data_IF_951139759767
#
_entry.id   IF_951139759767
#
_cell.length_a   1.000
_cell.length_b   1.000
_cell.length_c   1.000
_cell.angle_alpha   90.00
_cell.angle_beta   90.00
_cell.angle_gamma   90.00
#
_symmetry.space_group_name_H-M   'P 1'
#
loop_
_entity.id
_entity.type
_entity.pdbx_description
1 polymer ?
#
# COMPACT_ATOMS: atom_id res chain seq x y z
N UNK A 1 -1.55 50.90 65.56
CA UNK A 1 -0.38 50.87 65.90
C UNK A 1 -0.10 48.93 65.86
N UNK A 2 0.21 48.15 65.15
CA UNK A 2 1.20 48.41 63.53
C UNK A 2 0.52 47.94 62.85
N UNK A 3 0.33 49.01 61.06
CA UNK A 3 -0.06 48.47 60.03
C UNK A 3 1.32 47.82 59.34
N UNK A 4 0.96 46.29 58.95
CA UNK A 4 1.64 45.42 58.22
C UNK A 4 1.36 45.73 56.29
N UNK A 5 2.29 46.00 56.09
CA UNK A 5 2.52 46.84 54.77
C UNK A 5 2.05 46.06 53.61
N UNK A 6 0.76 45.83 52.83
CA UNK A 6 0.23 45.62 51.75
C UNK A 6 0.80 45.22 50.36
N UNK A 7 2.26 46.05 50.16
CA UNK A 7 3.52 45.77 49.47
C UNK A 7 3.97 44.32 49.76
N UNK A 8 4.13 44.22 50.67
CA UNK A 8 5.07 42.77 51.44
C UNK A 8 4.53 41.43 50.56
N UNK A 9 2.86 41.48 50.66
CA UNK A 9 2.32 40.64 50.59
C UNK A 9 2.28 40.26 48.87
N UNK A 10 2.21 41.33 48.42
CA UNK A 10 1.93 41.26 47.12
C UNK A 10 3.41 40.62 46.54
N UNK A 11 4.47 41.31 46.99
CA UNK A 11 5.79 40.55 46.56
C UNK A 11 6.46 39.12 46.70
N UNK A 12 5.66 38.42 48.10
CA UNK A 12 5.78 37.13 48.64
C UNK A 12 5.04 36.44 47.30
N UNK A 13 3.71 36.32 47.26
CA UNK A 13 2.94 36.13 46.37
C UNK A 13 3.22 36.08 44.73
N UNK A 14 3.73 36.98 44.09
CA UNK A 14 4.66 37.27 43.02
C UNK A 14 5.94 36.04 43.10
N UNK A 15 6.64 36.22 44.35
CA UNK A 15 7.85 35.60 44.13
C UNK A 15 7.48 33.98 44.50
N UNK A 16 6.38 33.16 44.84
CA UNK A 16 6.11 32.46 45.51
C UNK A 16 5.31 31.86 43.65
N UNK A 17 4.43 32.47 43.18
CA UNK A 17 4.01 32.35 41.63
C UNK A 17 5.38 31.74 41.36
N UNK A 18 6.79 32.60 40.38
CA UNK A 18 7.59 32.38 40.20
C UNK A 18 8.64 31.26 40.66
N UNK A 19 8.41 31.15 41.88
CA UNK A 19 8.92 29.48 42.38
C UNK A 19 8.37 28.85 41.59
N UNK A 20 7.08 28.50 41.89
CA UNK A 20 6.09 27.26 41.51
C UNK A 20 6.29 27.37 40.04
N UNK A 21 6.24 28.65 39.14
CA UNK A 21 6.70 28.14 37.37
C UNK A 21 7.92 27.62 37.36
N UNK A 22 8.90 28.21 37.80
CA UNK A 22 10.73 27.42 37.84
C UNK A 22 10.17 25.89 38.36
N UNK A 23 9.03 25.35 39.76
CA UNK A 23 9.39 24.02 40.19
C UNK A 23 8.82 22.87 38.87
N UNK A 24 7.50 23.35 38.33
CA UNK A 24 7.39 23.02 36.88
C UNK A 24 7.72 22.75 35.64
N UNK A 25 8.98 24.29 35.72
CA UNK A 25 10.07 24.31 34.76
C UNK A 25 10.77 23.22 35.04
N UNK A 26 11.21 23.01 36.09
CA UNK A 26 12.00 21.73 36.80
C UNK A 26 11.88 20.45 36.85
N UNK A 27 10.50 20.06 36.89
CA UNK A 27 10.02 18.73 36.97
C UNK A 27 9.62 18.62 35.71
N UNK A 28 9.88 19.16 34.75
CA UNK A 28 9.51 18.48 33.24
C UNK A 28 10.83 18.45 32.13
N UNK A 29 12.02 18.43 33.02
CA UNK A 29 13.23 17.61 32.53
C UNK A 29 13.70 17.11 33.43
N UNK A 30 13.67 15.65 33.41
CA UNK A 30 14.23 14.31 33.07
C UNK A 30 13.60 13.02 32.76
N UNK A 31 13.23 12.85 31.47
CA UNK A 31 13.43 11.66 30.57
C UNK A 31 14.17 11.81 29.64
N UNK A 32 15.35 12.24 29.91
CA UNK A 32 16.29 12.29 28.45
C UNK A 32 16.74 10.55 28.60
N UNK A 33 16.22 10.06 27.45
CA UNK A 33 16.99 8.31 27.04
C UNK A 33 16.97 9.20 26.05
N UNK A 34 17.99 8.84 25.01
CA UNK A 34 18.83 9.57 23.98
C UNK A 34 17.92 8.99 22.52
N UNK A 35 16.59 9.96 22.23
CA UNK A 35 16.25 9.89 20.62
C UNK A 35 17.41 10.27 19.88
N UNK A 36 18.30 9.52 18.81
CA UNK A 36 19.20 10.54 18.10
C UNK A 36 18.19 10.90 16.82
N UNK A 37 18.02 12.10 16.89
CA UNK A 37 17.18 12.22 15.76
C UNK A 37 18.43 12.52 14.70
N UNK A 38 18.49 11.24 13.76
CA UNK A 38 19.57 11.91 12.21
C UNK A 38 19.04 11.65 11.41
N UNK A 39 19.62 13.06 10.77
CA UNK A 39 18.84 13.83 9.61
C UNK A 39 19.00 12.48 8.20
N UNK A 40 18.16 12.78 7.13
CA UNK A 40 18.71 12.56 6.14
C UNK A 40 19.65 12.57 4.77
N UNK A 41 20.25 11.68 4.60
CA UNK A 41 21.51 12.19 2.86
C UNK A 41 21.79 10.67 2.41
N UNK A 42 22.22 11.17 1.47
CA UNK A 42 22.26 10.91 -0.43
C UNK A 42 23.73 10.04 -0.05
N UNK A 43 23.16 8.82 -0.83
CA UNK A 43 24.27 8.46 -2.07
C UNK A 43 25.27 7.02 -1.29
N UNK A 44 25.01 5.69 -2.83
CA UNK A 44 25.81 4.99 -3.19
C UNK A 44 26.64 3.79 -2.87
N UNK A 45 26.33 2.49 -2.87
CA UNK A 45 26.87 1.14 -3.67
C UNK A 45 27.40 0.33 -2.53
N UNK A 46 27.60 -1.16 -2.74
CA UNK A 46 27.28 -1.66 -3.63
C UNK A 46 27.70 -3.45 -2.81
N UNK A 47 27.15 -4.93 -3.02
CA UNK A 47 26.48 -5.60 -4.11
C UNK A 47 26.47 -6.66 -3.89
N UNK A 48 25.20 -7.65 -4.09
CA UNK A 48 24.05 -7.52 -4.07
C UNK A 48 23.00 -7.96 -3.55
N UNK A 49 21.75 -8.03 -3.84
CA UNK A 49 20.45 -8.83 -3.21
C UNK A 49 19.66 -8.74 -4.65
N UNK A 50 18.75 -9.97 -5.04
CA UNK A 50 17.96 -10.18 -6.00
C UNK A 50 17.38 -8.46 -5.46
N UNK A 51 17.49 -7.81 -6.83
CA UNK A 51 16.46 -6.39 -6.93
C UNK A 51 15.07 -6.93 -7.34
N UNK A 52 14.01 -6.67 -7.17
CA UNK A 52 12.72 -6.73 -8.09
C UNK A 52 12.45 -5.23 -8.01
N UNK A 53 12.40 -4.98 -9.22
CA UNK A 53 11.75 -3.06 -9.54
C UNK A 53 10.66 -3.01 -9.06
N UNK A 54 10.54 -1.99 -8.08
CA UNK A 54 9.67 -1.27 -7.92
C UNK A 54 9.54 -0.07 -9.09
N UNK A 55 8.15 -0.52 -9.73
CA UNK A 55 8.00 0.50 -10.59
C UNK A 55 7.75 1.81 -9.80
N UNK A 56 9.05 2.42 -10.21
CA UNK A 56 9.26 3.95 -9.65
C UNK A 56 9.20 4.62 -11.17
N UNK A 57 8.48 4.26 -12.54
CA UNK A 57 8.16 4.56 -13.40
C UNK A 57 6.79 5.07 -13.82
N UNK A 58 5.94 4.15 -13.36
CA UNK A 58 4.85 4.76 -13.48
C UNK A 58 4.73 6.73 -12.24
N UNK A 59 5.37 7.15 -13.43
CA UNK A 59 5.36 9.17 -12.79
C UNK A 59 3.75 9.11 -12.31
N UNK A 60 2.76 8.87 -12.93
CA UNK A 60 1.74 9.19 -13.17
C UNK A 60 1.08 8.56 -11.51
N UNK A 61 1.41 7.49 -11.04
CA UNK A 61 0.94 7.05 -9.65
C UNK A 61 1.56 7.95 -8.48
N UNK A 62 3.00 8.54 -8.65
CA UNK A 62 3.59 9.04 -7.80
C UNK A 62 2.93 10.84 -7.63
N UNK A 63 2.32 11.23 -8.85
CA UNK A 63 1.93 12.49 -8.75
C UNK A 63 0.28 12.53 -8.23
N UNK A 64 -0.25 11.05 -7.99
CA UNK A 64 -1.64 11.30 -7.57
C UNK A 64 -1.75 9.75 -5.76
N UNK A 65 -0.90 10.77 -4.95
CA UNK A 65 -1.11 9.90 -3.71
C UNK A 65 -2.50 9.50 -2.97
N UNK A 66 -3.47 10.16 -2.98
CA UNK A 66 -4.69 10.29 -2.76
C UNK A 66 -5.35 9.12 -3.79
N UNK A 67 -5.24 9.35 -4.71
CA UNK A 67 -6.29 8.28 -5.61
C UNK A 67 -5.26 7.33 -5.17
N UNK A 68 -4.31 6.51 -5.51
CA UNK A 68 -3.46 5.36 -5.43
C UNK A 68 -3.90 4.87 -3.78
N UNK A 69 -3.95 5.58 -2.89
CA UNK A 69 -4.32 5.01 -1.61
C UNK A 69 -5.73 4.54 -1.44
N UNK A 70 -6.92 5.24 -2.36
CA UNK A 70 -7.93 5.03 -2.60
C UNK A 70 -8.31 3.26 -3.39
N UNK A 71 -7.39 3.67 -4.48
CA UNK A 71 -7.01 2.48 -5.55
C UNK A 71 -6.74 1.31 -4.51
N UNK A 72 -5.60 1.37 -3.75
CA UNK A 72 -4.98 0.18 -2.85
C UNK A 72 -6.10 -0.52 -2.02
N UNK A 73 -6.46 0.58 -1.51
CA UNK A 73 -7.49 0.50 0.08
C UNK A 73 -8.87 -0.35 -0.57
N UNK A 74 -9.32 0.25 -1.64
CA UNK A 74 -10.78 -0.66 -2.58
C UNK A 74 -9.99 -1.96 -2.99
N UNK A 75 -8.75 -2.76 -3.85
CA UNK A 75 -8.81 -3.37 -4.23
C UNK A 75 -8.22 -4.18 -3.36
N UNK A 76 -7.33 -4.10 -1.68
CA UNK A 76 -7.48 -5.15 -1.13
C UNK A 76 -8.18 -4.90 -0.34
N UNK A 77 -9.71 -4.75 -0.19
CA UNK A 77 -10.96 -5.03 0.92
C UNK A 77 -11.62 -5.72 -0.12
N UNK A 78 -11.70 -5.38 -1.39
CA UNK A 78 -12.74 -6.48 -2.56
C UNK A 78 -12.03 -7.58 -2.99
N UNK A 79 -11.13 -7.43 -3.61
CA UNK A 79 -10.47 -8.74 -4.30
C UNK A 79 -9.23 -9.47 -3.71
N UNK A 80 -9.06 -8.91 -2.35
CA UNK A 80 -7.72 -9.28 -1.74
C UNK A 80 -8.60 -10.01 -0.27
N UNK A 81 -9.68 -9.92 -0.12
CA UNK A 81 -10.58 -10.85 1.18
C UNK A 81 -9.79 -9.96 2.42
N UNK A 82 -8.37 -9.23 2.52
CA UNK A 82 -7.77 -9.12 3.73
C UNK A 82 -7.92 -7.67 3.89
N UNK A 83 -8.22 -6.99 5.46
CA UNK A 83 -8.55 -5.76 5.71
C UNK A 83 -7.24 -4.95 6.33
N UNK A 84 -6.47 -5.76 6.04
CA UNK A 84 -5.10 -4.78 6.80
C UNK A 84 -5.07 -3.22 5.72
N UNK A 85 -4.59 -2.19 6.97
CA UNK A 85 -4.42 -0.71 7.06
C UNK A 85 -3.01 -0.76 5.94
N UNK A 86 -1.96 -1.41 5.62
CA UNK A 86 -0.91 -1.28 5.86
C UNK A 86 -0.20 -2.62 5.26
N UNK A 87 0.78 -2.50 4.10
CA UNK A 87 1.41 -3.33 3.90
C UNK A 87 2.64 -3.49 4.64
N UNK A 88 3.08 -4.93 5.01
CA UNK A 88 4.67 -4.93 5.78
C UNK A 88 5.65 -5.46 4.79
N UNK A 89 6.69 -4.98 4.39
CA UNK A 89 7.72 -5.70 3.98
C UNK A 89 8.69 -5.91 5.01
N UNK A 90 9.41 -6.97 5.51
CA UNK A 90 10.07 -7.30 6.49
C UNK A 90 11.13 -8.67 6.30
N UNK A 91 12.00 -8.07 7.01
CA UNK A 91 12.91 -9.61 7.29
C UNK A 91 11.86 -10.69 7.92
N UNK A 92 11.98 -12.00 7.63
CA UNK A 92 11.46 -12.85 8.49
C UNK A 92 11.92 -12.80 10.38
N UNK A 93 13.34 -12.19 10.43
CA UNK A 93 14.49 -12.32 11.55
C UNK A 93 14.91 -11.18 11.60
N UNK A 94 14.65 -10.43 12.57
CA UNK A 94 15.68 -8.95 12.71
C UNK A 94 16.61 -9.03 13.61
N UNK A 95 17.91 -9.29 13.11
CA UNK A 95 18.87 -9.05 14.25
C UNK A 95 20.04 -7.75 13.47
N UNK A 96 20.91 -7.58 14.47
CA UNK A 96 22.15 -6.84 14.07
C UNK A 96 23.09 -7.75 12.97
N UNK A 97 23.10 -6.27 12.06
CA UNK A 97 24.24 -7.01 10.76
C UNK A 97 25.17 -6.19 11.22
N UNK A 98 26.71 -7.02 10.35
CA UNK A 98 27.85 -6.11 10.08
C UNK A 98 27.52 -5.10 9.04
N UNK A 99 26.50 -5.47 7.84
CA UNK A 99 26.63 -4.94 6.82
C UNK A 99 25.26 -3.82 6.39
N UNK A 100 24.27 -4.61 7.24
CA UNK A 100 22.75 -3.90 7.76
C UNK A 100 22.10 -3.62 8.36
N UNK A 101 21.65 -2.72 8.71
CA UNK A 101 20.93 -2.32 9.91
C UNK A 101 18.93 -2.86 9.12
N UNK A 102 18.33 -3.91 9.52
CA UNK A 102 17.14 -3.96 9.25
C UNK A 102 15.97 -3.47 9.61
N UNK A 103 15.18 -3.33 8.58
CA UNK A 103 13.70 -2.50 8.71
C UNK A 103 12.95 -3.14 8.57
N UNK A 104 11.62 -2.29 9.00
CA UNK A 104 10.11 -2.56 8.19
C UNK A 104 10.14 -1.80 7.92
N UNK A 105 8.97 -1.57 6.08
CA UNK A 105 8.91 -0.75 5.10
C UNK A 105 7.20 -1.16 5.66
N UNK A 106 7.01 -0.06 5.45
CA UNK A 106 5.30 0.10 6.01
C UNK A 106 4.59 1.29 4.89
N UNK A 107 3.62 0.76 4.04
CA UNK A 107 3.17 1.47 3.33
C UNK A 107 1.88 1.15 3.63
N UNK A 108 1.25 2.65 3.51
CA UNK A 108 -0.08 3.12 4.17
C UNK A 108 -1.51 2.42 2.99
N UNK A 109 -2.22 1.36 3.05
CA UNK A 109 -3.15 1.17 2.08
C UNK A 109 -4.56 1.63 2.45
N UNK A 110 -4.48 1.87 3.36
CA UNK A 110 -6.42 2.30 3.61
C UNK A 110 -6.39 4.05 3.24
N UNK A 111 -7.25 3.94 3.23
CA UNK A 111 -8.26 5.40 2.82
C UNK A 111 -8.26 6.64 3.80
N UNK A 112 -7.69 6.46 5.49
CA UNK A 112 -7.38 7.12 6.08
C UNK A 112 -6.16 7.57 6.80
N UNK A 113 -5.24 8.16 6.84
CA UNK A 113 -4.31 9.04 6.84
C UNK A 113 -4.01 8.03 8.63
N UNK A 114 -2.41 7.07 8.74
CA UNK A 114 -2.12 6.85 9.63
C UNK A 114 -1.10 7.50 10.62
N UNK A 115 -1.26 7.98 11.65
CA UNK A 115 -0.41 8.64 12.22
C UNK A 115 0.77 7.86 13.08
N UNK A 116 0.62 7.19 13.91
CA UNK A 116 1.75 6.02 14.20
C UNK A 116 1.54 5.05 14.40
N UNK A 117 2.25 4.23 14.43
CA UNK A 117 2.45 2.66 14.94
C UNK A 117 3.30 1.93 16.00
N UNK A 118 2.40 1.47 17.06
CA UNK A 118 2.96 -0.06 17.79
C UNK A 118 3.74 -1.04 17.15
N UNK A 119 4.86 -1.44 17.31
CA UNK A 119 5.45 -2.26 16.88
C UNK A 119 5.90 -3.61 17.89
N UNK A 120 5.45 -4.55 17.81
CA UNK A 120 5.81 -5.79 18.68
C UNK A 120 6.29 -6.46 18.36
N UNK A 121 7.79 -7.01 19.20
CA UNK A 121 8.44 -8.28 18.63
C UNK A 121 8.35 -9.56 19.48
N UNK A 122 8.95 -10.54 19.26
CA UNK A 122 8.99 -11.79 19.75
C UNK A 122 10.50 -11.72 19.77
N UNK A 123 11.30 -11.90 20.59
CA UNK A 123 12.54 -12.39 21.14
C UNK A 123 12.41 -13.89 20.46
N UNK A 124 13.17 -14.61 19.98
CA UNK A 124 13.51 -16.20 19.38
C UNK A 124 14.20 -16.93 20.23
N UNK A 125 14.78 -16.39 21.28
CA UNK A 125 15.55 -16.97 22.53
C UNK A 125 15.40 -17.18 23.83
N UNK A 126 14.27 -15.91 23.93
CA UNK A 126 13.44 -16.08 25.50
C UNK A 126 12.41 -15.40 24.98
N UNK A 127 11.70 -15.36 26.26
CA UNK A 127 10.48 -14.82 26.61
C UNK A 127 9.84 -13.36 26.71
N UNK A 128 11.29 -12.58 26.19
CA UNK A 128 10.93 -11.40 26.33
C UNK A 128 10.42 -10.61 25.70
N UNK A 129 9.36 -10.34 25.19
CA UNK A 129 8.69 -9.28 24.30
C UNK A 129 8.93 -7.60 24.38
N UNK A 130 9.73 -7.32 23.43
CA UNK A 130 9.66 -5.50 22.81
C UNK A 130 8.72 -4.89 21.79
N UNK A 131 8.78 -3.99 21.95
CA UNK A 131 7.89 -2.85 21.66
C UNK A 131 8.63 -1.75 20.64
N UNK A 132 8.53 -0.72 19.59
CA UNK A 132 8.39 -0.06 19.18
C UNK A 132 7.15 0.94 19.22
N UNK A 133 6.99 2.29 19.59
CA UNK A 133 6.06 3.09 19.05
C UNK A 133 6.89 4.21 18.34
N UNK A 134 6.51 4.20 17.16
CA UNK A 134 6.95 5.32 15.64
C UNK A 134 5.79 6.30 15.57
N UNK A 135 6.38 7.11 15.28
CA UNK A 135 5.73 8.46 14.82
C UNK A 135 5.60 8.05 13.01
N UNK A 136 4.67 8.09 12.17
CA UNK A 136 4.74 7.72 11.02
C UNK A 136 4.13 8.60 10.02
N UNK A 137 3.32 9.45 10.29
CA UNK A 137 2.31 10.42 9.65
C UNK A 137 1.66 9.98 8.04
N UNK A 138 1.59 9.04 7.77
CA UNK A 138 1.50 8.54 6.27
C UNK A 138 0.24 8.82 5.78
N UNK A 139 0.53 9.36 4.64
CA UNK A 139 -0.95 9.98 4.07
C UNK A 139 -1.14 8.24 3.40
N UNK A 140 -2.52 8.40 2.76
CA UNK A 140 -2.81 6.87 1.87
C UNK A 140 -1.91 7.26 0.52
N UNK A 141 -1.63 5.58 0.66
CA UNK A 141 -0.46 5.48 -0.04
C UNK A 141 0.75 5.69 -0.13
N UNK A 142 1.37 6.62 0.62
CA UNK A 142 2.71 6.77 1.44
C UNK A 142 3.21 5.59 1.80
N UNK A 143 4.93 5.63 1.87
CA UNK A 143 5.41 4.38 2.45
C UNK A 143 6.53 5.29 3.18
N UNK A 144 6.75 4.59 4.22
CA UNK A 144 7.77 4.93 5.20
C UNK A 144 9.12 3.36 5.42
N UNK A 145 10.03 4.07 6.23
CA UNK A 145 11.11 2.54 6.76
C UNK A 145 11.38 2.74 7.82
N UNK A 146 10.87 2.24 9.19
CA UNK A 146 11.17 1.89 10.39
C UNK A 146 12.21 0.93 10.29
N UNK A 147 13.78 2.01 10.80
CA UNK A 147 14.39 1.00 10.67
C UNK A 147 15.37 0.94 12.39
N UNK A 148 15.55 -0.75 12.23
CA UNK A 148 15.42 -1.05 14.04
C UNK A 148 17.25 -1.25 14.24
N UNK A 149 17.23 0.04 15.24
CA UNK A 149 18.63 0.55 15.26
C UNK A 149 19.55 -0.64 16.49
N UNK A 150 20.74 -0.71 16.18
CA UNK A 150 21.73 -1.36 16.64
C UNK A 150 21.19 -1.49 18.32
N UNK A 151 20.69 -0.26 18.70
CA UNK A 151 20.52 0.06 20.78
C UNK A 151 19.29 -0.87 21.09
N UNK A 152 18.17 -1.15 19.93
CA UNK A 152 16.72 -1.75 20.18
C UNK A 152 17.19 -3.44 20.09
N UNK A 153 18.10 -3.80 18.76
CA UNK A 153 18.51 -5.21 18.79
C UNK A 153 19.13 -5.60 19.36
N UNK A 154 20.51 -5.46 20.23
CA UNK A 154 21.36 -5.35 21.07
C UNK A 154 22.16 -6.32 20.40
N UNK A 155 22.20 -7.85 20.84
CA UNK A 155 22.48 -9.39 20.72
C UNK A 155 21.87 -10.05 20.42
N UNK A 156 20.18 -9.47 20.50
CA UNK A 156 19.39 -10.64 20.39
C UNK A 156 18.71 -10.54 18.52
N UNK A 157 18.33 -11.39 18.68
CA UNK A 157 17.16 -12.04 17.79
C UNK A 157 16.08 -11.92 17.37
N UNK A 158 15.02 -10.83 16.77
CA UNK A 158 13.24 -11.05 17.62
C UNK A 158 12.28 -11.50 15.55
N UNK A 159 11.19 -11.69 15.82
CA UNK A 159 10.22 -11.56 14.69
C UNK A 159 9.18 -10.42 15.02
N UNK A 160 8.31 -10.08 14.11
CA UNK A 160 7.57 -9.64 13.97
C UNK A 160 6.24 -10.34 14.81
N UNK A 161 5.80 -10.01 15.89
CA UNK A 161 4.56 -10.37 16.83
C UNK A 161 2.93 -9.73 15.69
N UNK A 162 3.36 -8.57 15.89
CA UNK A 162 1.50 -7.97 15.61
C UNK A 162 2.28 -6.14 15.41
N UNK A 163 1.87 -5.40 14.92
CA UNK A 163 1.60 -3.76 14.89
C UNK A 163 0.03 -3.30 15.07
N UNK A 164 0.29 -2.94 16.01
CA UNK A 164 -0.87 -1.61 16.45
C UNK A 164 -0.79 -0.14 15.37
N UNK A 165 -2.03 -0.07 14.33
CA UNK A 165 -1.71 0.74 13.32
C UNK A 165 -2.52 1.79 14.24
N UNK A 166 -2.28 3.16 14.66
CA UNK A 166 -3.30 3.89 14.97
C UNK A 166 -3.56 5.17 13.99
N UNK A 167 -5.03 5.54 13.43
CA UNK A 167 -5.67 6.90 12.37
C UNK A 167 -5.48 7.96 13.25
N UNK A 168 -5.90 8.75 12.06
CA UNK A 168 -6.09 10.69 12.65
C UNK A 168 -7.20 10.61 13.06
N UNK A 169 -8.48 9.30 13.13
CA UNK A 169 -9.90 9.65 14.00
C UNK A 169 -9.10 8.62 15.41
N UNK A 170 -8.42 8.66 15.66
CA UNK A 170 -8.33 7.94 17.18
C UNK A 170 -9.19 6.69 17.06
N UNK A 171 -8.88 5.91 16.27
CA UNK A 171 -9.15 4.44 15.74
C UNK A 171 -7.73 3.79 16.05
N UNK A 172 -7.56 2.66 16.66
CA UNK A 172 -6.46 1.36 16.76
C UNK A 172 -6.87 0.25 15.85
N UNK A 173 -6.13 0.05 14.92
CA UNK A 173 -6.46 -1.77 14.46
C UNK A 173 -5.16 -2.16 14.51
N UNK A 174 -5.84 -3.30 15.29
CA UNK A 174 -4.33 -4.84 15.46
C UNK A 174 -4.14 -5.80 14.80
N UNK A 175 -2.76 -6.19 14.33
CA UNK A 175 -2.61 -7.31 12.69
C UNK A 175 -1.33 -7.81 13.49
N UNK A 176 -1.59 -9.41 13.13
CA UNK A 176 -0.29 -9.81 13.65
C UNK A 176 0.38 -10.13 12.77
N UNK A 177 1.77 -11.04 12.41
CA UNK A 177 2.54 -10.93 11.44
C UNK A 177 2.29 -12.00 10.51
N UNK A 178 1.25 -12.65 10.75
CA UNK A 178 0.71 -13.61 10.01
C UNK A 178 -0.61 -13.08 8.48
N UNK A 179 -0.82 -11.98 9.56
CA UNK A 179 -2.28 -11.12 8.50
C UNK A 179 -0.92 -10.60 7.31
N UNK A 180 -0.02 -10.27 8.06
CA UNK A 180 0.89 -9.63 6.94
C UNK A 180 1.65 -10.85 5.85
N UNK A 181 1.85 -12.15 6.20
CA UNK A 181 2.27 -12.85 5.56
C UNK A 181 1.97 -13.28 4.21
N UNK A 182 1.21 -13.00 4.18
CA UNK A 182 0.08 -13.44 2.62
C UNK A 182 0.10 -11.78 1.90
N UNK A 183 0.58 -11.62 0.63
CA UNK A 183 0.34 -10.84 -0.10
C UNK A 183 -0.73 -11.93 -1.03
N UNK A 184 -1.87 -11.05 -0.87
CA UNK A 184 -2.87 -11.61 -1.71
C UNK A 184 -2.78 -11.24 -3.41
N UNK A 185 -2.81 -12.40 -4.09
CA UNK A 185 -3.02 -11.85 -5.45
C UNK A 185 -4.44 -11.47 -5.78
N UNK A 186 -4.90 -10.47 -6.67
CA UNK A 186 -5.48 -9.71 -6.90
C UNK A 186 -6.63 -10.68 -7.27
N UNK A 187 -8.07 -10.81 -6.59
CA UNK A 187 -8.60 -11.95 -7.69
C UNK A 187 -8.85 -11.08 -9.27
N UNK A 188 -9.31 -11.86 -10.08
CA UNK A 188 -9.97 -11.66 -11.74
C UNK A 188 -10.81 -10.72 -11.32
N UNK A 189 -10.77 -9.53 -11.78
CA UNK A 189 -11.98 -8.56 -12.21
C UNK A 189 -12.54 -8.21 -13.57
N UNK A 190 -14.04 -8.65 -13.08
CA UNK A 190 -15.03 -8.97 -13.98
C UNK A 190 -15.33 -7.52 -14.37
N UNK A 191 -14.76 -7.42 -16.21
CA UNK A 191 -14.74 -5.99 -16.99
C UNK A 191 -16.20 -5.49 -16.69
N UNK A 192 -17.10 -6.22 -16.63
CA UNK A 192 -18.45 -5.40 -16.94
C UNK A 192 -19.78 -6.29 -16.00
N UNK A 193 -19.70 -6.88 -15.52
CA UNK A 193 -20.05 -7.78 -14.69
C UNK A 193 -20.84 -8.97 -15.33
N UNK A 194 -20.47 -9.27 -16.67
CA UNK A 194 -20.44 -10.11 -17.05
C UNK A 194 -20.60 -11.59 -17.14
N UNK A 195 -19.64 -11.74 -16.51
CA UNK A 195 -18.80 -12.95 -16.20
C UNK A 195 -18.50 -13.71 -17.51
N UNK A 196 -18.04 -12.51 -18.38
CA UNK A 196 -17.19 -13.16 -20.29
C UNK A 196 -15.80 -12.83 -20.18
N UNK A 197 -15.83 -11.05 -19.96
CA UNK A 197 -14.41 -10.69 -20.06
C UNK A 197 -13.74 -10.24 -18.39
N UNK A 198 -12.85 -10.80 -18.36
CA UNK A 198 -11.69 -10.18 -16.97
C UNK A 198 -10.79 -9.94 -17.26
N UNK A 199 -9.81 -8.58 -16.23
CA UNK A 199 -8.67 -8.46 -15.99
C UNK A 199 -8.08 -9.10 -15.04
N UNK A 200 -6.89 -10.24 -15.30
CA UNK A 200 -6.05 -10.66 -14.46
C UNK A 200 -4.78 -10.56 -14.28
N UNK A 201 -4.53 -10.40 -13.15
CA UNK A 201 -2.82 -10.07 -12.63
C UNK A 201 -2.34 -11.15 -13.07
N UNK A 202 -0.96 -11.48 -12.84
CA UNK A 202 -0.33 -12.78 -13.33
C UNK A 202 0.84 -12.19 -13.66
N UNK A 203 2.29 -12.46 -12.86
CA UNK A 203 3.86 -12.47 -12.36
C UNK A 203 4.44 -11.21 -13.63
N UNK A 204 3.50 -9.74 -12.86
CA UNK A 204 4.09 -8.22 -13.24
C UNK A 204 3.34 -7.78 -14.57
N UNK A 205 2.41 -8.58 -14.92
CA UNK A 205 1.63 -8.77 -15.97
C UNK A 205 -0.32 -8.81 -15.95
N UNK A 206 -0.48 -7.53 -16.28
CA UNK A 206 -2.19 -7.82 -16.58
C UNK A 206 -2.78 -8.57 -18.08
N UNK A 207 -3.75 -9.19 -17.97
CA UNK A 207 -4.11 -9.84 -19.33
C UNK A 207 -5.61 -9.63 -18.93
N UNK A 208 -6.28 -9.56 -20.40
CA UNK A 208 -7.53 -9.33 -21.00
C UNK A 208 -7.61 -11.41 -20.93
N UNK A 209 -8.76 -11.97 -20.61
CA UNK A 209 -9.11 -12.76 -20.04
C UNK A 209 -10.07 -13.47 -20.44
N UNK A 210 -10.78 -13.86 -21.56
CA UNK A 210 -12.27 -14.14 -21.54
C UNK A 210 -12.92 -15.83 -21.42
N UNK A 211 -13.74 -15.83 -20.50
CA UNK A 211 -14.46 -17.39 -20.32
C UNK A 211 -15.72 -17.40 -20.27
N UNK A 212 -15.94 -18.80 -20.27
CA UNK A 212 -17.52 -19.02 -20.64
C UNK A 212 -17.57 -20.02 -22.29
N UNK A 213 -16.26 -20.01 -22.93
CA UNK A 213 -16.17 -20.32 -24.31
C UNK A 213 -16.48 -22.01 -24.25
N UNK A 214 -16.91 -22.61 -25.38
CA UNK A 214 -16.44 -24.29 -25.31
C UNK A 214 -15.55 -24.69 -25.03
N UNK A 215 -15.11 -25.73 -24.81
CA UNK A 215 -13.91 -26.44 -25.39
C UNK A 215 -13.51 -27.50 -26.19
N UNK A 216 -14.60 -27.30 -26.85
CA UNK A 216 -14.46 -27.73 -28.52
C UNK A 216 -14.18 -26.54 -29.28
N UNK A 217 -14.14 -25.49 -28.79
CA UNK A 217 -13.58 -23.82 -29.93
C UNK A 217 -12.34 -24.01 -29.87
N UNK A 218 -12.04 -25.24 -30.88
CA UNK A 218 -10.36 -25.12 -30.73
C UNK A 218 -9.66 -24.18 -31.27
N UNK A 219 -10.80 -23.24 -32.17
CA UNK A 219 -10.55 -21.69 -33.28
C UNK A 219 -10.22 -20.72 -32.12
N UNK A 220 -8.89 -20.53 -32.06
CA UNK A 220 -8.30 -18.78 -31.83
C UNK A 220 -8.94 -17.51 -32.51
N UNK A 221 -9.99 -16.98 -31.67
CA UNK A 221 -10.90 -16.01 -32.49
C UNK A 221 -10.09 -14.41 -32.16
N UNK A 222 -10.73 -13.26 -32.18
CA UNK A 222 -9.87 -12.39 -32.59
C UNK A 222 -10.60 -11.59 -31.37
N UNK A 223 -9.68 -10.25 -30.20
CA UNK A 223 -10.63 -9.55 -29.54
C UNK A 223 -10.36 -8.59 -30.19
N UNK A 224 -11.04 -7.20 -29.93
CA UNK A 224 -10.92 -5.53 -29.99
C UNK A 224 -11.61 -5.13 -28.39
N UNK A 225 -10.07 -4.54 -28.34
CA UNK A 225 -10.88 -3.60 -26.94
C UNK A 225 -10.03 -2.52 -27.21
N UNK A 226 -11.28 -1.55 -26.87
CA UNK A 226 -11.35 0.16 -27.03
C UNK A 226 -11.64 1.01 -26.08
N UNK A 227 -10.41 2.16 -25.62
CA UNK A 227 -10.87 2.88 -24.44
C UNK A 227 -10.80 4.25 -24.97
N UNK A 228 -11.95 4.91 -24.56
CA UNK A 228 -11.96 6.37 -24.83
C UNK A 228 -11.17 7.03 -23.60
N UNK A 229 -11.04 7.95 -23.69
CA UNK A 229 -10.84 8.89 -22.18
C UNK A 229 -11.59 9.86 -22.49
N UNK A 230 -11.70 10.73 -21.11
CA UNK A 230 -12.21 11.93 -20.91
C UNK A 230 -12.17 12.95 -22.06
N UNK A 231 -10.93 12.76 -22.93
CA UNK A 231 -10.49 13.83 -23.76
C UNK A 231 -10.78 13.67 -25.42
N UNK A 232 -11.65 12.99 -25.01
CA UNK A 232 -11.75 12.04 -26.41
C UNK A 232 -11.03 11.29 -26.97
N UNK A 233 -9.43 11.04 -26.65
CA UNK A 233 -8.78 10.37 -27.29
C UNK A 233 -9.23 9.11 -27.06
N UNK A 234 -9.19 7.89 -28.35
CA UNK A 234 -9.40 6.57 -28.22
C UNK A 234 -7.70 5.44 -28.74
N UNK A 235 -7.64 4.54 -27.44
CA UNK A 235 -6.57 3.80 -27.68
C UNK A 235 -7.62 2.01 -27.81
N UNK A 236 -6.97 1.33 -29.10
CA UNK A 236 -7.41 0.29 -29.45
C UNK A 236 -6.26 -0.72 -29.82
N UNK A 237 -6.82 -1.98 -28.96
CA UNK A 237 -6.17 -2.99 -29.20
C UNK A 237 -7.07 -4.23 -30.11
N UNK A 238 -6.03 -4.55 -30.86
CA UNK A 238 -7.10 -5.33 -31.52
C UNK A 238 -5.88 -6.56 -31.89
N UNK A 239 -6.07 -7.91 -31.73
CA UNK A 239 -5.28 -9.38 -31.91
C UNK A 239 -5.90 -10.24 -31.42
N UNK A 240 -5.35 -11.19 -31.94
CA UNK A 240 -5.95 -12.81 -32.15
C UNK A 240 -5.76 -13.50 -30.64
N UNK A 241 -6.74 -13.90 -30.01
CA UNK A 241 -6.37 -14.88 -28.39
C UNK A 241 -6.03 -16.30 -28.93
N UNK A 242 -5.39 -16.36 -27.85
CA UNK A 242 -4.99 -18.03 -27.82
C UNK A 242 -5.60 -18.48 -26.55
N UNK A 243 -6.26 -20.12 -26.81
CA UNK A 243 -6.68 -20.85 -26.20
C UNK A 243 -5.75 -21.01 -24.87
N UNK A 244 -5.66 -20.81 -23.70
CA UNK A 244 -4.96 -21.38 -22.68
C UNK A 244 -5.78 -23.10 -22.40
N UNK A 245 -5.10 -23.97 -22.72
CA UNK A 245 -5.41 -25.33 -22.26
C UNK A 245 -5.87 -26.03 -20.51
N UNK A 246 -4.73 -24.47 -20.02
CA UNK A 246 -4.32 -25.21 -17.95
C UNK A 246 -5.30 -24.29 -17.85
N UNK A 247 -6.10 -22.96 -17.88
CA UNK A 247 -6.89 -22.48 -17.27
C UNK A 247 -8.80 -22.61 -17.91
N UNK A 248 -8.74 -23.63 -19.23
CA UNK A 248 -10.31 -23.63 -20.27
C UNK A 248 -10.36 -21.56 -20.03
N UNK A 249 -9.58 -21.03 -20.78
CA UNK A 249 -9.77 -19.59 -20.67
C UNK A 249 -9.16 -19.18 -22.13
N UNK A 250 -9.61 -18.17 -23.06
CA UNK A 250 -8.88 -17.13 -23.77
C UNK A 250 -8.00 -15.83 -23.44
N UNK A 251 -6.30 -15.72 -23.30
CA UNK A 251 -6.21 -14.71 -22.69
C UNK A 251 -5.24 -14.04 -23.88
N UNK A 252 -4.79 -12.78 -22.94
CA UNK A 252 -4.16 -11.81 -23.80
C UNK A 252 -3.16 -10.91 -23.09
N UNK A 253 -1.79 -10.61 -22.79
CA UNK A 253 -1.38 -9.77 -22.37
C UNK A 253 -1.41 -8.36 -22.95
N UNK A 254 -2.33 -7.37 -21.91
CA UNK A 254 -2.61 -6.12 -22.22
C UNK A 254 -1.83 -5.41 -22.03
N UNK A 255 -0.77 -5.75 -21.36
CA UNK A 255 0.81 -4.77 -20.82
C UNK A 255 1.29 -4.03 -21.76
N UNK A 256 1.52 -4.95 -22.86
CA UNK A 256 2.64 -4.36 -24.09
C UNK A 256 1.93 -3.15 -24.66
N UNK A 257 0.48 -3.68 -25.15
CA UNK A 257 -0.12 -2.51 -26.20
C UNK A 257 -0.98 -1.45 -25.49
N UNK A 258 -1.00 -1.43 -24.31
CA UNK A 258 -2.61 -0.25 -23.34
C UNK A 258 -1.32 0.34 -22.62
N UNK A 259 -1.59 1.35 -21.79
CA UNK A 259 -1.00 2.29 -20.42
C UNK A 259 -2.22 2.14 -19.73
N UNK A 260 -1.68 1.80 -18.40
CA UNK A 260 -2.23 2.15 -17.14
C UNK A 260 -3.49 3.61 -17.18
N UNK A 261 -2.38 4.24 -17.76
CA UNK A 261 -3.96 5.71 -17.68
C UNK A 261 -4.45 5.83 -19.02
N UNK A 262 -4.80 4.74 -19.84
CA UNK A 262 -5.84 4.62 -20.55
C UNK A 262 -7.05 4.25 -19.32
N UNK A 263 -7.31 3.10 -18.58
CA UNK A 263 -7.71 2.41 -17.56
C UNK A 263 -8.29 3.48 -16.99
N UNK A 264 -7.36 4.04 -16.35
CA UNK A 264 -7.45 4.79 -14.99
C UNK A 264 -8.29 6.40 -15.26
N UNK A 265 -8.53 7.08 -16.82
CA UNK A 265 -9.64 7.83 -17.28
C UNK A 265 -10.35 7.24 -18.31
N UNK A 266 -10.81 6.25 -18.34
CA UNK A 266 -11.80 5.79 -19.23
C UNK A 266 -13.23 6.17 -18.98
N UNK A 267 -13.54 7.36 -19.98
CA UNK A 267 -15.39 7.71 -19.98
C UNK A 267 -15.84 6.41 -20.51
N UNK A 268 -15.45 5.28 -21.63
CA UNK A 268 -15.79 4.61 -21.95
C UNK A 268 -14.57 3.31 -22.76
N UNK A 269 -15.16 1.82 -22.24
CA UNK A 269 -14.38 0.63 -22.92
C UNK A 269 -15.21 0.08 -23.55
N UNK A 270 -14.80 -0.27 -24.93
CA UNK A 270 -15.80 -1.19 -25.20
C UNK A 270 -15.08 -2.71 -25.49
N UNK A 271 -15.51 -3.65 -25.55
CA UNK A 271 -14.73 -5.35 -25.41
C UNK A 271 -15.48 -5.65 -26.67
N UNK A 272 -14.90 -6.52 -27.99
CA UNK A 272 -15.41 -7.37 -28.94
C UNK A 272 -14.73 -8.55 -28.93
N UNK A 273 -15.29 -9.84 -28.80
CA UNK A 273 -14.79 -10.90 -29.31
C UNK A 273 -15.47 -11.56 -31.06
N UNK A 274 -14.70 -12.07 -31.34
CA UNK A 274 -15.11 -12.37 -32.28
C UNK A 274 -14.38 -13.63 -33.13
N UNK A 275 -15.16 -14.72 -32.62
CA UNK A 275 -14.93 -16.22 -33.07
C UNK A 275 -14.52 -16.72 -34.46
N UNK A 276 -13.59 -17.40 -35.01
CA UNK A 276 -13.63 -17.57 -36.33
C UNK A 276 -15.27 -18.44 -37.14
N UNK A 277 -15.67 -18.29 -36.75
CA UNK A 277 -17.15 -18.97 -37.03
C UNK A 277 -18.06 -17.90 -37.13
N UNK A 278 -17.35 -16.37 -37.04
CA UNK A 278 -18.53 -15.24 -36.84
C UNK A 278 -19.41 -14.73 -35.69
N UNK A 279 -19.12 -15.87 -34.75
CA UNK A 279 -20.09 -15.14 -33.50
C UNK A 279 -19.24 -14.20 -32.86
N UNK A 280 -19.80 -12.99 -32.63
CA UNK A 280 -19.48 -11.64 -31.85
C UNK A 280 -20.15 -11.76 -30.51
N UNK A 281 -19.33 -11.21 -29.32
CA UNK A 281 -20.09 -11.22 -28.13
C UNK A 281 -18.95 -10.04 -28.39
N UNK A 282 -20.40 -8.84 -27.73
CA UNK A 282 -19.74 -7.53 -27.67
C UNK A 282 -20.16 -6.92 -26.42
N UNK A 283 -19.24 -5.96 -25.37
CA UNK A 283 -19.88 -5.28 -24.58
C UNK A 283 -18.89 -3.85 -24.16
N UNK A 284 -20.22 -2.57 -24.17
CA UNK A 284 -20.21 -1.26 -24.07
C UNK A 284 -19.64 -1.18 -22.27
N UNK A 285 -18.78 -0.53 -21.94
CA UNK A 285 -18.56 -0.10 -20.22
C UNK A 285 -18.48 1.23 -19.77
N UNK A 286 -19.74 1.82 -19.93
CA UNK A 286 -20.41 3.58 -19.65
C UNK A 286 -20.32 3.67 -18.14
N UNK A 287 -20.94 2.39 -17.13
CA UNK A 287 -21.35 3.01 -15.77
C UNK A 287 -19.78 3.52 -15.07
N UNK A 288 -19.74 4.82 -14.35
CA UNK A 288 -19.42 5.84 -13.92
C UNK A 288 -18.50 4.61 -12.55
N UNK A 289 -19.50 3.94 -11.67
CA UNK A 289 -18.98 3.13 -10.72
C UNK A 289 -17.99 1.81 -11.31
N UNK A 290 -18.29 1.13 -12.15
CA UNK A 290 -17.72 0.29 -13.13
C UNK A 290 -16.02 0.65 -13.43
N UNK A 291 -16.27 1.60 -14.23
CA UNK A 291 -15.18 2.39 -14.47
C UNK A 291 -14.54 3.06 -13.38
N UNK A 292 -14.80 3.63 -12.39
CA UNK A 292 -13.80 3.68 -11.24
C UNK A 292 -13.35 2.11 -10.70
N UNK A 293 -14.13 1.46 -10.50
CA UNK A 293 -13.80 0.11 -10.27
C UNK A 293 -12.67 -0.42 -10.74
N UNK A 294 -12.68 -0.32 -12.39
CA UNK A 294 -11.66 -0.74 -13.08
C UNK A 294 -10.72 -0.10 -13.03
N UNK A 295 -10.55 1.05 -12.73
CA UNK A 295 -9.09 2.15 -12.32
C UNK A 295 -8.48 1.63 -11.05
N UNK A 296 -9.55 1.21 -10.22
CA UNK A 296 -9.19 0.87 -9.16
C UNK A 296 -7.91 -0.40 -8.56
N UNK A 297 -8.72 -1.26 -9.76
CA UNK A 297 -7.82 -2.24 -9.71
C UNK A 297 -6.96 -2.25 -10.79
N UNK A 298 -6.80 -1.69 -11.28
CA UNK A 298 -5.58 -1.95 -12.92
C UNK A 298 -4.53 -1.10 -12.24
N UNK A 299 -4.52 0.59 -11.17
CA UNK A 299 -4.05 0.89 -10.23
C UNK A 299 -2.98 0.34 -9.27
N UNK A 300 -3.86 -0.61 -8.74
CA UNK A 300 -3.28 -1.59 -7.43
C UNK A 300 -2.61 -2.63 -8.41
N UNK A 301 -3.17 -3.65 -8.94
CA UNK A 301 -2.22 -4.22 -9.62
C UNK A 301 -0.62 -3.59 -10.16
N UNK A 302 -0.60 -2.58 -10.82
CA UNK A 302 0.93 -1.96 -11.26
C UNK A 302 1.37 -1.10 -9.92
N UNK A 303 1.07 -1.06 -8.73
CA UNK A 303 1.74 -1.42 -6.99
C UNK A 303 1.88 -2.64 -6.89
N UNK A 304 1.10 -3.95 -6.54
CA UNK A 304 1.03 -5.00 -6.02
C UNK A 304 1.64 -6.00 -6.97
N UNK A 305 1.25 -6.13 -8.06
CA UNK A 305 1.27 -7.01 -8.54
C UNK A 305 2.36 -7.45 -9.84
N UNK A 306 3.23 -5.89 -9.67
CA UNK A 306 4.65 -5.64 -10.74
C UNK A 306 5.50 -6.69 -9.34
N UNK A 307 6.14 -7.88 -9.42
CA UNK A 307 7.30 -8.55 -8.35
C UNK A 307 7.64 -9.51 -9.12
#
# INVERSE_FOLDING_TARGET
MILKNPYIILGYMKRFLLLLISVLLLTSCNIARNKSKISSDNSESSVAAKKYYFSTDYHFMAYNPNFMGKAMNYAYQEYSGVTIPALVSADSCFKKSKYSSPYLRLTNISAKKITQAEIFFENTKNTDNESLLVALDLLPGDSCNVNLTDSFLGENEYRLNKIDFYFQDEAMLSFSADDFSHFPELADFDLSGSGTFFLKGNEGYYYLVIKNLKASDENAGFFRLSITKETGEETIVEKGVFYNSEDNTYSYRLWNDMAIEDFCFAKKINIEYCSLDGKTISEEITDSEQLEKISFWVASFCYFGCR
#
